data_IF_252399769290
#
_entry.id   IF_252399769290
#
_cell.length_a   1.000
_cell.length_b   1.000
_cell.length_c   1.000
_cell.angle_alpha   90.00
_cell.angle_beta   90.00
_cell.angle_gamma   90.00
#
_symmetry.space_group_name_H-M   'P 1'
#
loop_
_entity.id
_entity.type
_entity.pdbx_description
1 polymer ?
#
# COMPACT_ATOMS: atom_id res chain seq x y z
N UNK A 1 -24.59 -29.45 -14.42
CA UNK A 1 -25.16 -28.54 -14.08
C UNK A 1 -24.54 -27.64 -12.82
N UNK A 2 -24.56 -27.90 -11.46
CA UNK A 2 -23.90 -27.38 -11.21
C UNK A 2 -22.52 -27.23 -10.76
N UNK A 3 -21.80 -28.53 -11.08
CA UNK A 3 -20.21 -27.76 -11.31
C UNK A 3 -19.98 -27.17 -12.11
N UNK A 4 -20.91 -26.87 -13.42
CA UNK A 4 -20.09 -26.09 -14.88
C UNK A 4 -20.82 -24.70 -14.41
N UNK A 5 -21.80 -24.69 -13.11
CA UNK A 5 -21.66 -23.02 -12.41
C UNK A 5 -20.84 -22.89 -11.76
N UNK A 6 -20.22 -23.51 -10.85
CA UNK A 6 -19.45 -23.21 -10.02
C UNK A 6 -17.86 -22.57 -10.85
N UNK A 7 -17.74 -23.89 -11.58
CA UNK A 7 -16.76 -23.61 -12.74
C UNK A 7 -16.89 -21.91 -13.69
N UNK A 8 -17.84 -21.61 -14.02
CA UNK A 8 -18.60 -20.44 -14.00
C UNK A 8 -17.85 -19.14 -13.51
N UNK A 9 -18.52 -19.51 -12.01
CA UNK A 9 -18.38 -18.63 -10.88
C UNK A 9 -16.81 -18.01 -10.80
N UNK A 10 -16.08 -19.45 -10.36
CA UNK A 10 -14.65 -19.32 -10.00
C UNK A 10 -13.82 -18.29 -11.27
N UNK A 11 -14.46 -18.57 -12.68
CA UNK A 11 -13.64 -18.37 -14.26
C UNK A 11 -14.30 -16.31 -13.90
N UNK A 12 -15.47 -16.00 -13.18
CA UNK A 12 -15.69 -14.93 -13.17
C UNK A 12 -15.43 -13.52 -12.25
N UNK A 13 -14.71 -14.73 -10.69
CA UNK A 13 -13.60 -14.27 -9.44
C UNK A 13 -12.40 -13.70 -10.68
N UNK A 14 -11.81 -14.78 -11.45
CA UNK A 14 -10.82 -14.24 -11.64
C UNK A 14 -10.95 -13.45 -12.76
N UNK A 15 -11.89 -13.26 -13.70
CA UNK A 15 -12.00 -12.01 -14.69
C UNK A 15 -12.09 -10.55 -13.54
N UNK A 16 -12.83 -10.76 -12.43
CA UNK A 16 -13.07 -9.73 -12.01
C UNK A 16 -11.80 -8.87 -11.12
N UNK A 17 -10.47 -10.00 -10.56
CA UNK A 17 -9.56 -9.92 -10.23
C UNK A 17 -8.30 -9.22 -11.07
N UNK A 18 -8.95 -9.84 -12.04
CA UNK A 18 -7.70 -8.85 -13.44
C UNK A 18 -8.45 -7.75 -13.96
N UNK A 19 -10.09 -7.16 -13.40
CA UNK A 19 -10.39 -6.17 -14.30
C UNK A 19 -10.41 -5.26 -13.72
N UNK A 20 -10.44 -5.26 -12.36
CA UNK A 20 -10.20 -4.21 -11.08
C UNK A 20 -8.95 -3.39 -11.52
N UNK A 21 -9.17 -2.37 -11.61
CA UNK A 21 -7.89 -1.23 -12.04
C UNK A 21 -8.46 0.01 -11.50
N UNK A 22 -7.31 0.82 -10.99
CA UNK A 22 -7.20 2.22 -10.85
C UNK A 22 -6.13 3.06 -11.64
N UNK A 23 -6.08 3.66 -12.38
CA UNK A 23 -5.34 4.78 -13.28
C UNK A 23 -4.77 3.53 -13.48
N UNK A 24 -5.31 2.60 -14.41
CA UNK A 24 -4.70 2.06 -15.66
C UNK A 24 -3.98 0.82 -14.91
N UNK A 25 -3.89 0.96 -13.45
CA UNK A 25 -2.86 0.13 -13.00
C UNK A 25 -4.08 -1.12 -11.61
N UNK A 26 -3.85 -2.86 -12.14
CA UNK A 26 -4.53 -3.65 -11.45
C UNK A 26 -4.15 -3.82 -9.47
N UNK A 27 -5.37 -3.84 -9.26
CA UNK A 27 -5.32 -3.70 -8.22
C UNK A 27 -5.51 -5.09 -7.23
N UNK A 28 -5.81 -6.01 -7.48
CA UNK A 28 -6.09 -7.37 -7.15
C UNK A 28 -5.70 -8.63 -7.93
N UNK A 29 -4.88 -8.17 -8.80
CA UNK A 29 -4.03 -8.86 -9.64
C UNK A 29 -2.54 -9.33 -8.82
N UNK A 30 -2.51 -8.93 -7.37
CA UNK A 30 -0.90 -9.69 -6.57
C UNK A 30 0.32 -8.37 -7.16
N UNK A 31 0.00 -7.46 -8.08
CA UNK A 31 0.97 -6.72 -8.60
C UNK A 31 1.24 -5.65 -7.24
N UNK A 32 0.47 -5.27 -6.52
CA UNK A 32 0.77 -4.44 -5.22
C UNK A 32 1.24 -5.47 -3.91
N UNK A 33 1.44 -6.39 -4.18
CA UNK A 33 1.66 -7.63 -2.62
C UNK A 33 3.40 -7.71 -2.95
N UNK A 34 4.22 -8.31 -1.92
CA UNK A 34 5.26 -8.54 -1.91
C UNK A 34 5.71 -9.65 -2.72
N UNK A 35 6.80 -9.04 -2.94
CA UNK A 35 7.31 -9.81 -4.51
C UNK A 35 8.88 -10.74 -4.10
N UNK A 36 8.58 -12.64 -3.74
CA UNK A 36 9.94 -13.15 -4.06
C UNK A 36 10.37 -13.80 -5.05
N UNK A 37 11.47 -13.77 -5.25
CA UNK A 37 11.42 -15.18 -6.48
C UNK A 37 12.19 -15.74 -5.67
N UNK A 38 12.16 -17.43 -6.47
CA UNK A 38 13.04 -18.01 -6.50
C UNK A 38 14.04 -18.52 -7.65
N UNK A 39 14.87 -19.74 -7.25
CA UNK A 39 16.42 -19.63 -8.22
C UNK A 39 15.56 -20.62 -8.88
N UNK A 40 15.05 -21.52 -8.68
CA UNK A 40 14.07 -23.12 -9.80
C UNK A 40 12.94 -22.41 -10.34
N UNK A 41 12.40 -22.89 -11.45
CA UNK A 41 11.41 -21.78 -12.20
C UNK A 41 10.08 -23.04 -11.79
N UNK A 42 10.33 -23.86 -11.19
CA UNK A 42 9.08 -24.75 -10.53
C UNK A 42 8.57 -24.47 -9.57
N UNK A 43 9.04 -23.38 -8.56
CA UNK A 43 8.40 -23.37 -7.12
C UNK A 43 8.21 -21.40 -7.57
N UNK A 44 7.36 -21.19 -6.82
CA UNK A 44 6.74 -19.57 -6.84
C UNK A 44 6.62 -19.12 -5.56
N UNK A 45 6.85 -17.70 -5.14
CA UNK A 45 6.56 -17.45 -3.82
C UNK A 45 5.05 -16.67 -4.15
N UNK A 46 3.90 -17.13 -3.60
CA UNK A 46 2.66 -17.04 -3.88
C UNK A 46 2.30 -15.80 -3.25
N UNK A 47 2.66 -15.91 -1.80
CA UNK A 47 2.75 -14.38 -1.10
C UNK A 47 3.73 -14.06 0.50
N UNK A 48 4.25 -13.73 1.01
CA UNK A 48 4.65 -13.17 2.13
C UNK A 48 4.80 -11.86 2.75
N UNK A 49 4.68 -12.22 4.37
CA UNK A 49 3.95 -11.17 4.85
C UNK A 49 5.57 -10.33 5.56
N UNK A 50 4.76 -9.04 5.89
CA UNK A 50 5.46 -7.91 6.18
C UNK A 50 6.65 -8.29 7.13
N UNK A 51 6.19 -9.42 7.86
CA UNK A 51 7.18 -9.81 8.88
C UNK A 51 8.85 -10.62 8.75
N UNK A 52 8.43 -10.83 7.02
CA UNK A 52 9.53 -11.96 6.85
C UNK A 52 10.87 -10.80 6.24
N UNK A 53 11.69 -10.68 6.97
CA UNK A 53 12.93 -9.93 7.03
C UNK A 53 13.67 -10.43 5.50
N UNK A 54 13.99 -9.01 4.72
CA UNK A 54 14.65 -8.84 3.41
C UNK A 54 15.73 -9.69 3.39
N UNK A 55 16.01 -10.80 2.29
CA UNK A 55 17.40 -11.60 2.28
C UNK A 55 16.84 -12.96 1.52
N UNK A 56 18.51 -14.20 1.46
CA UNK A 56 17.72 -14.93 0.81
C UNK A 56 17.54 -16.28 2.01
N UNK A 57 16.53 -16.85 1.69
CA UNK A 57 15.92 -17.88 2.19
C UNK A 57 16.11 -19.51 1.89
N UNK A 58 17.16 -20.19 2.16
CA UNK A 58 17.63 -21.12 1.45
C UNK A 58 16.48 -22.22 1.74
N UNK A 59 16.27 -23.02 0.83
CA UNK A 59 15.08 -24.30 0.98
C UNK A 59 16.37 -25.58 0.65
N UNK A 60 16.31 -26.32 1.60
CA UNK A 60 17.47 -27.38 1.12
C UNK A 60 16.22 -28.81 0.97
N UNK A 61 17.14 -29.75 0.09
CA UNK A 61 16.42 -30.58 0.04
C UNK A 61 14.90 -30.81 -0.16
N UNK A 62 14.27 -29.85 -1.36
CA UNK A 62 12.72 -29.91 -1.15
C UNK A 62 12.37 -30.84 -1.72
N UNK A 63 11.86 -31.54 -1.10
CA UNK A 63 11.15 -32.76 -1.55
C UNK A 63 9.76 -32.89 -1.55
N UNK A 64 8.85 -33.04 -2.73
CA UNK A 64 7.11 -33.08 -3.03
C UNK A 64 7.01 -34.21 -2.63
N UNK A 65 6.02 -35.00 -1.95
CA UNK A 65 5.00 -35.97 -2.27
C UNK A 65 3.72 -35.28 -2.87
N UNK A 66 3.13 -36.44 -4.37
CA UNK A 66 2.51 -36.42 -5.09
C UNK A 66 1.09 -36.87 -4.70
N UNK A 67 -0.61 -36.57 -4.29
CA UNK A 67 -1.47 -37.02 -4.33
C UNK A 67 -1.59 -37.75 -5.83
N UNK A 68 -2.83 -39.24 -5.75
CA UNK A 68 -3.32 -39.50 -7.17
C UNK A 68 -3.79 -38.75 -8.03
N UNK A 69 -4.48 -37.09 -7.96
CA UNK A 69 -4.86 -36.53 -8.57
C UNK A 69 -4.08 -34.98 -9.05
N UNK A 70 -2.67 -35.28 -8.84
CA UNK A 70 -1.00 -34.26 -9.08
C UNK A 70 -1.26 -33.73 -8.11
N UNK A 71 -1.23 -33.28 -7.35
CA UNK A 71 -1.52 -32.32 -5.94
C UNK A 71 -0.46 -32.39 -5.36
N UNK A 72 0.06 -31.17 -4.60
CA UNK A 72 1.18 -31.59 -3.30
C UNK A 72 0.59 -31.98 -2.34
N UNK A 73 0.81 -32.95 -2.13
CA UNK A 73 0.20 -34.12 -0.43
C UNK A 73 1.18 -33.46 0.45
N UNK A 74 2.39 -33.47 0.24
CA UNK A 74 3.41 -33.34 0.91
C UNK A 74 4.46 -32.82 0.82
N UNK A 75 5.11 -31.57 1.79
CA UNK A 75 6.13 -30.53 1.74
C UNK A 75 7.26 -30.87 2.57
N UNK A 76 8.35 -31.59 2.22
CA UNK A 76 9.54 -31.97 2.86
C UNK A 76 10.40 -30.66 2.51
N UNK A 77 11.40 -29.90 3.58
CA UNK A 77 12.73 -28.76 3.65
C UNK A 77 12.94 -28.68 4.62
N UNK A 78 14.41 -28.90 4.48
CA UNK A 78 15.41 -28.58 5.45
C UNK A 78 15.42 -26.58 5.28
N UNK A 79 14.87 -26.33 6.03
CA UNK A 79 15.00 -24.47 6.09
C UNK A 79 16.46 -23.85 6.44
N UNK A 80 17.57 -23.90 5.84
CA UNK A 80 18.05 -23.03 5.44
C UNK A 80 18.50 -21.64 5.68
N UNK A 81 19.14 -20.29 6.03
CA UNK A 81 19.39 -18.98 5.65
C UNK A 81 19.16 -18.39 6.43
N UNK A 82 18.16 -17.13 6.09
CA UNK A 82 17.21 -16.28 7.15
C UNK A 82 15.94 -17.33 7.97
N UNK A 83 15.72 -18.39 7.76
CA UNK A 83 14.40 -18.57 8.24
C UNK A 83 14.52 -18.79 9.53
N UNK A 84 13.23 -18.28 10.71
CA UNK A 84 13.14 -18.69 11.71
C UNK A 84 12.93 -20.12 12.05
N UNK A 85 13.74 -20.82 12.97
CA UNK A 85 14.07 -21.73 13.38
C UNK A 85 12.81 -22.70 13.79
N UNK A 86 11.59 -21.85 14.11
CA UNK A 86 10.21 -22.42 13.99
C UNK A 86 9.56 -22.52 13.21
N UNK A 87 9.92 -22.58 11.77
CA UNK A 87 9.11 -22.32 10.58
C UNK A 87 8.25 -24.20 10.76
N UNK A 88 6.91 -23.76 10.73
CA UNK A 88 6.53 -24.95 9.92
C UNK A 88 5.45 -24.98 8.92
N UNK A 89 5.23 -26.06 8.44
CA UNK A 89 3.99 -25.99 7.28
C UNK A 89 3.03 -26.12 7.96
N UNK A 90 1.85 -25.01 7.84
CA UNK A 90 0.96 -24.80 8.90
C UNK A 90 -0.42 -25.74 7.95
N UNK A 91 -0.06 -25.50 6.39
CA UNK A 91 -0.97 -26.23 5.42
C UNK A 91 -0.76 -26.22 4.08
N UNK A 92 -1.21 -27.45 3.61
CA UNK A 92 -0.82 -27.82 1.63
C UNK A 92 -2.16 -27.98 1.81
N UNK A 93 -2.74 -26.73 0.52
CA UNK A 93 -3.77 -27.12 -0.16
C UNK A 93 -3.83 -26.42 -1.56
N UNK A 94 -4.25 -27.47 -2.72
CA UNK A 94 -4.48 -26.78 -3.74
C UNK A 94 -2.82 -26.37 -4.59
N UNK A 95 -1.84 -27.28 -4.16
CA UNK A 95 -0.46 -27.05 -4.18
C UNK A 95 0.17 -25.83 -4.11
N UNK A 96 -0.31 -25.34 -2.80
CA UNK A 96 0.24 -23.89 -2.20
C UNK A 96 0.45 -24.62 -1.19
N UNK A 97 1.89 -24.33 -0.18
CA UNK A 97 2.41 -25.05 0.10
C UNK A 97 2.23 -23.37 1.96
N UNK A 98 1.60 -23.11 2.55
CA UNK A 98 1.31 -22.32 4.03
C UNK A 98 2.82 -22.60 4.74
N UNK A 99 3.49 -22.00 5.03
CA UNK A 99 4.91 -22.03 6.03
C UNK A 99 4.01 -20.77 7.03
N UNK A 100 4.46 -21.06 7.98
CA UNK A 100 3.87 -19.89 9.37
C UNK A 100 5.25 -20.67 10.09
N UNK A 101 5.89 -19.27 10.66
CA UNK A 101 6.47 -19.57 12.86
C UNK A 101 5.57 -18.87 13.32
N UNK A 102 6.05 -19.06 14.51
CA UNK A 102 5.06 -18.75 15.65
C UNK A 102 5.72 -16.68 15.80
N UNK A 103 6.80 -16.15 14.97
CA UNK A 103 6.77 -14.73 14.78
C UNK A 103 5.86 -13.88 14.28
N UNK A 104 4.86 -14.87 13.87
CA UNK A 104 4.03 -13.93 12.52
C UNK A 104 4.40 -14.06 11.21
N UNK A 105 5.42 -15.07 10.77
CA UNK A 105 5.99 -15.16 9.41
C UNK A 105 4.90 -16.21 8.96
N UNK A 106 4.59 -15.57 7.63
CA UNK A 106 3.54 -16.52 6.67
C UNK A 106 3.95 -16.70 5.33
N UNK A 107 4.58 -16.98 4.59
CA UNK A 107 5.22 -18.05 3.60
C UNK A 107 4.28 -18.31 3.29
N UNK A 108 3.81 -18.21 1.31
CA UNK A 108 2.79 -19.67 0.86
C UNK A 108 4.07 -19.43 -0.21
N UNK A 109 4.22 -20.44 -0.85
CA UNK A 109 4.83 -21.56 -1.32
C UNK A 109 3.74 -21.82 -2.57
N UNK A 110 3.87 -21.68 -4.00
CA UNK A 110 3.03 -22.23 -5.14
C UNK A 110 4.06 -22.98 -5.60
N UNK A 111 3.67 -24.62 -5.74
CA UNK A 111 4.33 -24.97 -6.72
C UNK A 111 3.29 -25.57 -7.74
N UNK A 112 2.66 -25.44 -8.43
CA UNK A 112 1.67 -25.31 -9.36
C UNK A 112 2.96 -26.24 -10.57
N UNK A 113 3.65 -25.83 -10.66
CA UNK A 113 4.68 -26.23 -11.68
C UNK A 113 5.58 -27.45 -11.30
N UNK A 114 5.95 -27.24 -10.12
CA UNK A 114 6.71 -29.03 -9.84
C UNK A 114 5.68 -29.85 -10.21
N UNK A 115 4.43 -29.62 -9.35
CA UNK A 115 3.05 -30.60 -10.05
C UNK A 115 2.87 -30.75 -11.30
N UNK A 116 2.99 -29.99 -12.02
CA UNK A 116 2.54 -30.36 -13.14
C UNK A 116 3.81 -30.85 -14.21
N UNK A 117 4.99 -30.86 -13.57
CA UNK A 117 6.24 -31.56 -14.22
C UNK A 117 6.35 -32.86 -13.43
N UNK A 118 5.97 -33.06 -12.43
CA UNK A 118 5.93 -34.34 -11.49
C UNK A 118 6.97 -34.58 -10.94
N UNK A 119 7.85 -33.41 -10.72
CA UNK A 119 9.00 -33.45 -10.09
C UNK A 119 8.66 -32.97 -8.52
N UNK A 120 9.37 -34.50 -7.92
CA UNK A 120 9.08 -35.39 -6.61
C UNK A 120 10.40 -34.21 -6.01
N UNK A 121 11.61 -34.31 -6.63
CA UNK A 121 12.66 -33.49 -5.77
C UNK A 121 12.82 -32.12 -6.47
N UNK A 122 12.86 -31.36 -5.81
CA UNK A 122 13.24 -29.44 -6.49
C UNK A 122 14.57 -29.74 -6.00
N UNK A 123 15.72 -29.83 -5.36
CA UNK A 123 16.57 -29.70 -4.94
C UNK A 123 16.63 -28.44 -4.07
N UNK A 124 18.00 -27.74 -3.86
CA UNK A 124 18.24 -26.72 -3.06
C UNK A 124 17.71 -25.64 -3.81
N UNK A 125 16.31 -25.06 -3.13
CA UNK A 125 15.89 -23.88 -3.54
C UNK A 125 16.20 -22.51 -2.44
N UNK A 126 16.34 -21.42 -3.43
CA UNK A 126 16.87 -20.28 -2.70
C UNK A 126 15.92 -19.46 -3.08
N UNK A 127 14.64 -18.62 -1.69
CA UNK A 127 13.98 -17.56 -2.43
C UNK A 127 14.20 -16.39 -1.93
N UNK A 128 14.67 -15.67 -2.74
CA UNK A 128 15.06 -14.14 -2.40
C UNK A 128 14.10 -13.12 -2.39
N UNK A 129 13.46 -13.29 -0.87
CA UNK A 129 12.40 -12.36 -0.37
C UNK A 129 12.90 -11.07 -0.97
N UNK A 130 12.51 -9.79 -2.07
CA UNK A 130 12.98 -8.52 -2.54
C UNK A 130 12.42 -7.73 -1.45
N UNK A 131 11.44 -7.91 -0.55
CA UNK A 131 10.73 -6.84 0.23
C UNK A 131 10.57 -5.53 -0.79
N UNK A 132 10.29 -5.71 -2.24
CA UNK A 132 10.01 -4.31 -2.80
C UNK A 132 7.96 -5.12 -3.65
N UNK A 133 7.63 -4.50 -4.18
CA UNK A 133 5.64 -4.85 -4.36
C UNK A 133 4.79 -3.76 -4.05
N UNK A 134 5.12 -3.43 -2.71
CA UNK A 134 3.84 -2.72 -2.23
C UNK A 134 3.98 -1.38 -3.01
N UNK A 135 2.88 -0.54 -3.05
CA UNK A 135 2.61 0.57 -3.68
C UNK A 135 2.97 1.81 -2.70
N UNK A 136 3.62 2.29 -2.95
CA UNK A 136 4.23 3.58 -2.13
C UNK A 136 4.09 4.70 -2.39
N UNK A 137 2.97 5.06 -1.56
CA UNK A 137 2.19 6.57 -1.56
C UNK A 137 2.64 7.62 -0.80
N UNK A 138 2.98 8.63 -1.35
CA UNK A 138 3.85 9.54 -0.15
C UNK A 138 2.12 10.36 0.33
N UNK A 139 2.05 10.76 1.43
CA UNK A 139 1.03 11.03 2.14
C UNK A 139 1.38 12.31 2.83
N UNK A 140 2.17 13.09 3.01
CA UNK A 140 3.10 13.84 3.95
C UNK A 140 3.85 14.69 2.96
N UNK A 141 3.62 16.00 3.59
CA UNK A 141 4.60 17.05 2.64
C UNK A 141 6.52 17.21 3.21
N UNK A 142 6.47 15.71 3.91
CA UNK A 142 7.93 16.40 4.69
C UNK A 142 8.85 14.45 3.48
N UNK A 143 10.02 14.58 3.54
CA UNK A 143 10.40 13.61 3.24
C UNK A 143 10.50 12.43 3.79
N UNK A 144 10.29 11.09 3.59
CA UNK A 144 9.71 9.79 4.04
C UNK A 144 8.63 9.50 4.99
N UNK A 145 7.70 10.30 4.48
CA UNK A 145 6.28 10.54 4.99
C UNK A 145 5.84 9.82 4.16
N UNK A 146 5.75 8.33 3.81
CA UNK A 146 5.32 7.30 2.77
C UNK A 146 4.04 6.44 3.81
N UNK A 147 3.36 6.17 2.79
CA UNK A 147 2.15 5.08 3.47
C UNK A 147 2.44 3.82 2.42
N UNK A 148 3.02 2.71 2.49
CA UNK A 148 2.98 1.29 1.83
C UNK A 148 1.43 0.75 2.05
N UNK A 149 0.59 0.48 0.70
CA UNK A 149 -0.33 -0.23 0.83
C UNK A 149 0.29 -1.67 0.20
N UNK A 150 -0.23 -2.99 0.78
CA UNK A 150 -0.20 -3.86 0.10
C UNK A 150 -1.59 -4.19 -0.02
N UNK A 151 -1.49 -4.91 -1.03
CA UNK A 151 -3.29 -5.81 -1.79
C UNK A 151 -2.47 -7.02 -2.29
N UNK A 152 -3.06 -7.84 -1.55
CA UNK A 152 -2.21 -9.14 -1.92
C UNK A 152 -3.46 -9.80 -2.94
N UNK A 153 -2.89 -10.56 -3.85
CA UNK A 153 -3.56 -11.56 -5.17
C UNK A 153 -5.14 -11.97 -4.11
N UNK A 154 -6.51 -11.77 -5.00
CA UNK A 154 -7.98 -12.03 -4.96
C UNK A 154 -8.21 -13.49 -6.22
N UNK A 155 -6.87 -13.81 -6.45
CA UNK A 155 -7.29 -15.18 -7.70
C UNK A 155 -7.85 -15.88 -7.49
N UNK A 156 -8.00 -17.11 -7.75
CA UNK A 156 -9.13 -18.34 -7.10
C UNK A 156 -7.93 -19.06 -7.02
N UNK A 157 -6.60 -19.27 -7.29
CA UNK A 157 -5.19 -19.88 -7.22
C UNK A 157 -4.97 -19.69 -5.75
N UNK A 158 -5.17 -18.38 -5.75
CA UNK A 158 -4.66 -18.28 -4.10
C UNK A 158 -5.62 -18.38 -2.97
N UNK A 159 -6.78 -18.38 -3.24
CA UNK A 159 -8.02 -18.78 -2.63
C UNK A 159 -8.54 -20.62 -2.54
N UNK A 160 -7.39 -21.12 -2.98
CA UNK A 160 -7.52 -22.34 -2.81
C UNK A 160 -9.02 -23.15 -3.79
N UNK A 161 -9.38 -22.43 -4.76
CA UNK A 161 -10.76 -22.82 -5.42
C UNK A 161 -10.67 -22.77 -6.82
N UNK A 162 -9.29 -23.39 -7.31
CA UNK A 162 -9.01 -24.33 -8.61
C UNK A 162 -9.88 -25.87 -8.95
N UNK A 163 -9.65 -26.63 -7.70
CA UNK A 163 -10.17 -28.12 -7.57
C UNK A 163 -11.49 -28.05 -6.71
N UNK A 164 -12.47 -27.32 -7.46
CA UNK A 164 -14.05 -27.82 -6.85
C UNK A 164 -14.61 -28.31 -7.04
N UNK A 165 -14.42 -29.55 -6.44
CA UNK A 165 -15.17 -31.11 -6.92
C UNK A 165 -16.91 -31.34 -5.73
N UNK A 166 -17.89 -30.67 -6.75
CA UNK A 166 -19.11 -30.51 -6.30
C UNK A 166 -20.35 -32.06 -6.93
N UNK A 167 -19.69 -32.52 -7.36
CA UNK A 167 -20.29 -34.07 -7.71
C UNK A 167 -20.30 -34.66 -6.47
N UNK A 168 -19.59 -34.87 -6.03
CA UNK A 168 -19.69 -35.93 -4.82
C UNK A 168 -20.27 -35.35 -3.47
N UNK A 169 -20.66 -36.32 -2.28
CA UNK A 169 -21.09 -35.28 -1.26
C UNK A 169 -19.70 -34.78 -0.17
N UNK A 170 -18.74 -35.68 -0.53
CA UNK A 170 -17.65 -35.45 0.32
C UNK A 170 -16.58 -34.03 -0.37
N UNK A 171 -17.25 -34.34 -1.88
CA UNK A 171 -16.30 -32.96 -2.61
C UNK A 171 -17.28 -31.26 -2.34
N UNK A 172 -18.72 -32.00 -1.79
CA UNK A 172 -19.66 -30.80 -1.88
C UNK A 172 -18.99 -30.27 -0.14
N UNK A 173 -18.63 -30.95 0.13
CA UNK A 173 -18.67 -30.26 2.00
C UNK A 173 -16.98 -30.01 2.00
N UNK A 174 -16.26 -30.42 1.33
CA UNK A 174 -15.12 -30.12 1.57
C UNK A 174 -14.73 -27.91 0.51
N UNK A 175 -16.11 -28.53 -0.52
CA UNK A 175 -15.81 -27.01 -1.15
C UNK A 175 -16.26 -25.59 -0.30
N UNK A 176 -17.62 -26.19 0.54
CA UNK A 176 -17.93 -25.25 1.68
C UNK A 176 -16.96 -24.70 2.64
N UNK A 177 -16.17 -25.57 2.89
CA UNK A 177 -14.65 -25.48 3.65
C UNK A 177 -14.13 -24.50 3.04
N UNK A 178 -13.51 -24.51 2.02
CA UNK A 178 -12.66 -24.07 1.03
C UNK A 178 -13.09 -22.55 0.78
N UNK A 179 -14.14 -22.23 0.31
CA UNK A 179 -15.37 -21.17 0.19
C UNK A 179 -15.47 -20.27 1.29
N UNK A 180 -15.64 -20.89 2.47
CA UNK A 180 -15.57 -20.11 4.35
C UNK A 180 -14.27 -19.32 4.10
N UNK A 181 -12.86 -20.52 4.01
CA UNK A 181 -12.04 -20.09 4.11
C UNK A 181 -11.44 -18.60 2.91
N UNK A 182 -11.80 -19.33 2.00
CA UNK A 182 -11.43 -17.61 0.97
C UNK A 182 -12.35 -16.29 1.06
N UNK A 183 -13.75 -16.74 1.91
CA UNK A 183 -14.41 -15.18 2.12
C UNK A 183 -13.66 -14.98 3.22
N UNK A 184 -12.98 -15.57 4.30
CA UNK A 184 -12.34 -14.93 5.63
C UNK A 184 -11.37 -14.20 4.88
N UNK A 185 -10.32 -14.86 3.40
CA UNK A 185 -9.55 -14.45 3.45
C UNK A 185 -9.91 -12.88 2.57
N UNK A 186 -10.81 -12.76 1.80
CA UNK A 186 -11.25 -11.63 1.19
C UNK A 186 -12.09 -10.63 1.92
N UNK A 187 -12.45 -11.07 3.32
CA UNK A 187 -12.66 -10.73 4.34
C UNK A 187 -11.78 -9.72 4.89
N UNK A 188 -10.16 -10.33 5.30
CA UNK A 188 -9.03 -9.61 6.27
C UNK A 188 -8.14 -8.68 5.23
N UNK A 189 -8.40 -8.87 3.76
CA UNK A 189 -8.26 -8.33 2.48
C UNK A 189 -8.79 -6.68 2.41
N UNK A 190 -9.95 -7.07 2.12
CA UNK A 190 -11.11 -6.01 2.89
C UNK A 190 -10.97 -5.15 3.90
N UNK A 191 -10.93 -5.78 4.94
CA UNK A 191 -9.96 -4.93 5.95
C UNK A 191 -9.18 -4.08 6.57
N UNK A 192 -7.86 -4.67 5.70
CA UNK A 192 -6.90 -3.84 5.18
C UNK A 192 -7.09 -2.72 4.33
N UNK A 193 -7.83 -2.72 3.46
CA UNK A 193 -8.19 -1.46 2.36
C UNK A 193 -9.06 -0.80 3.29
N UNK A 194 -9.77 -1.12 4.19
CA UNK A 194 -10.28 -0.17 5.23
C UNK A 194 -9.58 0.43 5.86
N UNK A 195 -8.56 -0.16 6.50
CA UNK A 195 -7.38 0.46 7.45
C UNK A 195 -6.42 1.22 6.59
N UNK A 196 -6.39 0.73 5.54
CA UNK A 196 -5.28 2.23 4.89
C UNK A 196 -6.11 3.38 4.05
N UNK A 197 -7.65 3.18 4.00
CA UNK A 197 -8.49 4.11 3.53
C UNK A 197 -8.72 5.14 4.76
N UNK A 198 -9.00 4.39 6.25
CA UNK A 198 -8.96 5.38 7.60
C UNK A 198 -8.00 6.52 7.84
N UNK A 199 -6.24 5.32 7.04
CA UNK A 199 -5.31 6.27 7.16
C UNK A 199 -4.90 7.41 6.81
N UNK A 200 -5.47 7.05 5.35
CA UNK A 200 -5.16 8.27 4.11
C UNK A 200 -6.31 9.24 4.40
N UNK A 201 -7.58 9.25 5.02
CA UNK A 201 -8.58 10.17 5.34
C UNK A 201 -8.21 10.87 6.63
N UNK A 202 -7.09 10.16 7.73
CA UNK A 202 -6.92 11.10 8.69
C UNK A 202 -5.78 11.86 8.32
N UNK A 203 -4.80 11.12 7.23
CA UNK A 203 -3.67 12.10 6.81
C UNK A 203 -4.30 13.50 5.63
N UNK A 204 -5.25 13.12 5.23
CA UNK A 204 -5.64 14.07 4.60
C UNK A 204 -6.29 15.38 5.40
N UNK A 205 -6.80 14.76 6.61
CA UNK A 205 -7.53 16.50 7.35
C UNK A 205 -6.18 16.54 7.90
N UNK A 206 -5.35 15.89 8.44
CA UNK A 206 -4.34 16.68 9.09
C UNK A 206 -3.31 17.42 8.28
N UNK A 207 -3.63 16.93 6.32
CA UNK A 207 -2.74 18.26 5.90
C UNK A 207 -3.69 19.24 5.57
N UNK A 208 -4.74 19.48 5.70
CA UNK A 208 -5.54 20.14 5.64
C UNK A 208 -5.39 21.33 6.60
N UNK A 209 -5.37 20.81 8.03
CA UNK A 209 -5.46 21.71 9.00
C UNK A 209 -4.41 22.40 9.00
N UNK A 210 -2.92 21.45 8.03
CA UNK A 210 -1.74 21.95 8.06
C UNK A 210 -1.21 23.08 7.23
N UNK A 211 -2.22 23.35 6.46
CA UNK A 211 -1.80 23.91 5.13
C UNK A 211 -2.83 25.23 5.23
N UNK A 212 -4.23 25.18 6.26
CA UNK A 212 -5.01 26.35 7.17
C UNK A 212 -3.35 26.98 8.05
N UNK A 213 -3.39 26.33 8.81
CA UNK A 213 -2.22 27.02 9.49
C UNK A 213 -0.87 27.44 8.56
N UNK A 214 -0.65 26.83 7.67
CA UNK A 214 0.60 27.47 6.95
C UNK A 214 0.32 28.58 5.94
N UNK A 215 -1.24 28.89 5.41
CA UNK A 215 -1.57 29.68 5.23
C UNK A 215 -2.09 31.22 5.70
N UNK A 216 -2.43 30.79 6.96
CA UNK A 216 -2.84 31.97 8.36
C UNK A 216 -0.70 32.37 8.54
N UNK A 217 -0.23 31.70 9.16
CA UNK A 217 1.13 31.43 9.13
C UNK A 217 1.46 32.96 7.89
N UNK A 218 1.79 32.57 6.35
CA UNK A 218 2.00 32.96 5.21
C UNK A 218 0.95 34.02 5.41
N UNK A 219 -0.02 34.62 5.58
CA UNK A 219 -0.66 36.03 5.42
C UNK A 219 -0.38 36.54 6.94
N UNK A 220 -0.27 36.34 7.38
CA UNK A 220 0.76 36.98 8.80
C UNK A 220 1.92 37.72 8.30
N UNK A 221 2.58 36.84 7.48
CA UNK A 221 4.15 37.61 7.01
C UNK A 221 3.67 38.37 6.20
N UNK A 222 2.87 38.06 5.36
CA UNK A 222 2.99 38.82 3.87
C UNK A 222 1.78 40.02 3.63
N UNK A 223 0.65 39.81 4.75
CA UNK A 223 -0.37 40.54 4.24
C UNK A 223 -0.42 41.68 5.48
N UNK A 224 -0.58 42.94 5.21
CA UNK A 224 -0.20 43.99 5.92
C UNK A 224 -1.64 43.81 6.81
N UNK A 225 -1.52 44.72 8.12
CA UNK A 225 -2.52 45.03 8.78
C UNK A 225 -3.13 46.47 8.17
N UNK A 226 -4.33 46.12 7.45
CA UNK A 226 -4.43 47.58 6.49
C UNK A 226 -5.75 48.68 7.73
N UNK A 227 -5.49 48.37 9.22
CA UNK A 227 -5.57 49.45 9.91
C UNK A 227 -4.49 50.35 10.06
N UNK A 228 -3.58 49.42 10.57
CA UNK A 228 -2.28 50.26 10.64
C UNK A 228 -1.96 51.02 9.89
N UNK A 229 -1.49 50.31 8.35
CA UNK A 229 -1.08 51.00 7.61
C UNK A 229 -2.18 52.40 6.79
N UNK A 230 -3.30 52.53 7.02
CA UNK A 230 -4.34 53.53 6.62
C UNK A 230 -3.64 54.44 7.89
N UNK A 231 -3.89 54.22 8.74
CA UNK A 231 -3.57 55.09 9.54
C UNK A 231 -1.84 55.37 9.24
N UNK A 232 -1.20 54.72 9.38
CA UNK A 232 0.46 55.28 8.84
C UNK A 232 0.40 56.32 7.47
N UNK A 233 -0.15 55.48 6.53
CA UNK A 233 -0.96 56.23 5.26
C UNK A 233 -1.75 57.71 5.38
N UNK A 234 -2.20 57.82 6.42
CA UNK A 234 -3.31 58.88 6.25
C UNK A 234 -2.31 60.02 7.16
N UNK A 235 -1.19 59.74 8.03
CA UNK A 235 -0.59 60.40 8.87
C UNK A 235 0.41 60.93 7.77
N UNK A 236 1.14 60.26 7.19
CA UNK A 236 2.30 60.75 6.05
C UNK A 236 1.25 61.76 5.06
N UNK A 237 0.08 61.16 4.74
CA UNK A 237 -0.81 62.18 3.91
C UNK A 237 -0.73 63.47 4.68
N UNK A 238 -1.59 63.41 6.02
CA UNK A 238 -1.36 64.98 6.97
C UNK A 238 0.24 65.50 6.81
N UNK A 239 0.81 65.16 6.72
CA UNK A 239 2.58 65.62 6.87
C UNK A 239 2.66 66.51 5.55
N UNK A 240 2.80 65.26 4.68
CA UNK A 240 2.65 66.22 3.43
C UNK A 240 1.69 67.48 3.34
N UNK A 241 0.68 67.32 3.56
CA UNK A 241 -0.13 68.67 3.37
C UNK A 241 0.15 69.71 4.29
N UNK A 242 0.70 69.15 5.44
CA UNK A 242 1.11 69.94 6.64
C UNK A 242 2.87 70.55 6.01
N UNK A 243 3.38 69.66 5.71
CA UNK A 243 4.72 69.99 4.72
C UNK A 243 4.80 71.02 3.63
N UNK A 244 3.91 70.95 2.73
CA UNK A 244 3.24 72.07 2.17
C UNK A 244 2.73 73.31 2.22
N UNK A 245 2.15 73.70 3.52
CA UNK A 245 1.35 74.40 4.01
C UNK A 245 2.64 75.19 5.07
N UNK A 246 3.43 74.88 5.66
CA UNK A 246 4.87 75.10 6.15
C UNK A 246 5.31 75.65 5.42
N UNK A 247 5.85 74.92 4.30
CA UNK A 247 6.72 75.17 2.93
C UNK A 247 6.14 76.83 2.70
N UNK A 248 5.10 77.05 2.04
CA UNK A 248 4.02 78.04 2.06
C UNK A 248 4.37 79.26 2.83
N UNK A 249 4.05 78.83 4.50
CA UNK A 249 4.12 80.04 5.26
C UNK A 249 5.54 80.32 5.40
N UNK A 250 6.67 79.37 5.45
CA UNK A 250 8.17 80.08 5.56
C UNK A 250 7.95 80.58 4.45
N UNK A 251 7.70 80.57 3.50
CA UNK A 251 8.00 81.53 1.73
C UNK A 251 7.52 82.60 2.65
N UNK A 252 6.42 83.04 2.91
CA UNK A 252 5.43 84.17 3.12
C UNK A 252 6.19 84.95 4.57
N UNK A 253 6.81 84.72 5.47
CA UNK A 253 7.44 85.28 6.61
C UNK A 253 8.73 86.38 6.04
N UNK A 254 9.16 86.00 5.21
CA UNK A 254 10.54 87.22 4.51
C UNK A 254 9.90 87.98 4.08
N UNK A 255 8.85 88.10 2.64
CA UNK A 255 8.07 88.73 2.16
C UNK A 255 7.62 89.88 3.03
N UNK A 256 6.92 89.23 4.39
CA UNK A 256 6.24 90.24 4.93
C UNK A 256 6.79 91.45 6.01
N UNK A 257 8.57 90.53 6.57
CA UNK A 257 9.78 91.06 7.07
C UNK A 257 10.19 92.40 6.22
N UNK A 258 10.06 92.17 4.80
CA UNK A 258 10.37 93.02 3.42
C UNK A 258 9.32 94.20 3.89
N UNK A 259 8.39 94.22 4.06
CA UNK A 259 7.60 95.18 3.84
C UNK A 259 7.22 95.93 5.30
N UNK A 260 7.97 95.52 6.21
CA UNK A 260 8.20 96.40 7.38
C UNK A 260 9.43 97.02 7.49
N UNK A 261 10.51 97.05 6.11
CA UNK A 261 11.53 97.66 6.31
C UNK A 261 11.61 98.35 4.96
N UNK A 262 10.56 98.62 4.46
CA UNK A 262 10.50 99.84 3.59
C UNK A 262 9.38 100.89 4.07
#
# INVERSE_FOLDING_TARGET
MIQQEAEQLCSEIDRISDTVEFDTQKLLNGEFDLKAYTTEETMKVSTYSDKVAKGQYELKNVAITLDADGNVDSFQADFAGKFPADVKVDKIQDNQVYLKAGNGFEMTLDLSRAAAEGKTDLGDVDIDATGIGAMRLQIGSNEGQVLEIQIPSVGIKQMGLENLNLSTKEGAQAAIEKISGAISYVSSVRSQIGAYQNRLESTVNSLDITNENMTSAYSRIMDVDMAEEMTSYTTYQILAQAGTSMLAQANERPSQVLQLLQ
#
